data_IF_292446375454
#
_entry.id   IF_292446375454
#
_cell.length_a   1.000
_cell.length_b   1.000
_cell.length_c   1.000
_cell.angle_alpha   90.00
_cell.angle_beta   90.00
_cell.angle_gamma   90.00
#
_symmetry.space_group_name_H-M   'P 1'
#
loop_
_entity.id
_entity.type
_entity.pdbx_description
1 polymer ?
#
# COMPACT_ATOMS: atom_id res chain seq x y z
N UNK A 1 -10.59 -0.38 -12.87
CA UNK A 1 -9.72 -1.79 -13.18
C UNK A 1 -8.91 -2.09 -11.97
N UNK A 2 -8.20 -3.50 -11.88
CA UNK A 2 -7.77 -4.06 -10.32
C UNK A 2 -6.40 -4.11 -11.04
N UNK A 3 -5.69 -3.91 -10.16
CA UNK A 3 -3.80 -3.98 -10.05
C UNK A 3 -3.29 -5.09 -9.50
N UNK A 4 -2.45 -5.92 -9.47
CA UNK A 4 -1.99 -7.10 -8.61
C UNK A 4 -0.74 -6.08 -7.79
N UNK A 5 -0.54 -6.00 -6.39
CA UNK A 5 0.69 -5.31 -6.24
C UNK A 5 1.46 -6.66 -5.58
N UNK A 6 0.78 -7.92 -4.54
CA UNK A 6 1.42 -8.70 -4.12
C UNK A 6 0.53 -10.09 -4.45
N UNK A 7 1.25 -11.21 -3.44
CA UNK A 7 0.70 -12.55 -3.43
C UNK A 7 1.42 -12.77 -2.43
N UNK A 8 0.40 -13.84 -1.59
CA UNK A 8 0.45 -14.52 -0.36
C UNK A 8 0.11 -16.00 -0.92
N UNK A 9 1.50 -16.84 -0.26
CA UNK A 9 1.28 -17.78 -0.29
C UNK A 9 2.18 -18.82 0.54
N UNK A 10 1.13 -19.48 1.69
CA UNK A 10 1.70 -20.24 2.95
C UNK A 10 1.90 -18.48 3.56
N UNK A 11 2.97 -18.69 4.35
CA UNK A 11 3.11 -17.51 5.10
C UNK A 11 4.41 -16.40 4.36
N UNK A 12 4.47 -16.14 3.52
CA UNK A 12 5.34 -15.53 2.51
C UNK A 12 4.61 -14.54 1.91
N UNK A 13 4.62 -13.24 1.93
CA UNK A 13 4.16 -12.23 1.50
C UNK A 13 5.36 -11.50 0.30
N UNK A 14 5.01 -11.95 -1.17
CA UNK A 14 5.80 -11.37 -2.59
C UNK A 14 5.63 -10.18 -3.31
N UNK A 15 6.29 -9.52 -2.66
CA UNK A 15 5.53 -8.33 -3.92
C UNK A 15 5.61 -8.79 -5.42
N UNK A 16 4.63 -8.15 -6.11
CA UNK A 16 4.24 -8.19 -7.28
C UNK A 16 5.38 -8.73 -8.81
N UNK A 17 6.17 -7.31 -8.45
CA UNK A 17 7.30 -6.80 -9.25
C UNK A 17 8.59 -7.92 -8.83
N UNK A 18 8.88 -8.62 -7.97
CA UNK A 18 9.29 -10.03 -8.07
C UNK A 18 8.76 -11.53 -8.64
N UNK A 19 7.54 -11.30 -8.52
CA UNK A 19 6.95 -12.60 -9.20
C UNK A 19 7.58 -12.88 -10.66
N UNK A 20 8.49 -14.29 -10.64
CA UNK A 20 8.31 -14.39 -11.95
C UNK A 20 7.76 -14.50 -13.24
N UNK A 21 6.29 -15.31 -12.33
CA UNK A 21 5.35 -15.35 -13.73
C UNK A 21 4.82 -13.77 -14.02
N UNK A 22 4.85 -12.86 -13.12
CA UNK A 22 4.24 -11.49 -13.57
C UNK A 22 5.23 -10.51 -14.52
N UNK A 23 6.87 -11.48 -14.65
CA UNK A 23 7.62 -10.59 -15.33
C UNK A 23 6.87 -9.56 -16.57
N UNK A 24 7.43 -8.48 -16.79
CA UNK A 24 7.04 -8.08 -17.94
C UNK A 24 5.62 -7.72 -18.50
N UNK A 25 4.08 -7.90 -16.96
CA UNK A 25 3.38 -7.44 -17.21
C UNK A 25 3.06 -5.63 -16.41
N UNK A 26 1.65 -5.95 -16.56
CA UNK A 26 1.18 -4.03 -16.56
C UNK A 26 1.35 -4.35 -14.88
N UNK A 27 1.06 -5.63 -14.11
CA UNK A 27 1.08 -5.11 -12.72
C UNK A 27 2.41 -5.31 -11.98
N UNK A 28 3.64 -5.83 -12.93
CA UNK A 28 4.55 -5.70 -12.39
C UNK A 28 5.50 -4.50 -12.43
N UNK A 29 5.24 -3.95 -13.71
CA UNK A 29 5.82 -2.33 -13.91
C UNK A 29 4.91 -1.66 -13.30
N UNK A 30 3.77 -1.40 -12.32
CA UNK A 30 3.27 -0.74 -11.70
C UNK A 30 3.64 -1.03 -10.20
N UNK A 31 3.86 -2.24 -9.58
CA UNK A 31 4.43 -2.52 -8.61
C UNK A 31 6.01 -2.15 -8.06
N UNK A 32 7.04 -2.05 -9.70
CA UNK A 32 7.82 -1.12 -9.50
C UNK A 32 7.98 -0.34 -9.19
N UNK A 33 7.39 0.71 -9.38
CA UNK A 33 7.08 2.06 -8.62
C UNK A 33 7.39 2.18 -7.26
N UNK A 34 6.91 0.78 -6.29
CA UNK A 34 7.07 0.56 -5.30
C UNK A 34 8.64 0.24 -4.66
N UNK A 35 8.86 -0.72 -5.01
CA UNK A 35 10.56 -0.77 -5.23
C UNK A 35 10.74 0.31 -5.28
N UNK A 36 10.81 1.69 -6.46
CA UNK A 36 11.40 2.37 -6.63
C UNK A 36 11.61 3.71 -5.70
N UNK A 37 10.51 3.81 -5.04
CA UNK A 37 9.84 4.48 -3.69
C UNK A 37 10.92 3.83 -2.84
N UNK A 38 10.60 3.11 -2.49
CA UNK A 38 11.90 2.27 -1.56
C UNK A 38 12.98 2.15 -1.74
N UNK A 39 13.28 2.77 -2.55
CA UNK A 39 15.22 2.70 -3.24
C UNK A 39 15.03 4.56 -2.34
N UNK A 40 14.23 5.18 -2.98
CA UNK A 40 14.38 6.67 -3.23
C UNK A 40 13.98 6.97 -1.55
N UNK A 41 13.34 6.94 -0.61
CA UNK A 41 12.96 6.64 0.62
C UNK A 41 13.33 6.18 1.33
N UNK A 42 14.63 5.03 1.34
CA UNK A 42 15.26 4.38 2.25
C UNK A 42 13.77 3.17 3.18
N UNK A 43 13.20 2.84 2.07
CA UNK A 43 12.13 1.46 2.80
C UNK A 43 12.38 0.43 2.30
N UNK A 44 13.51 -0.30 3.18
CA UNK A 44 13.84 -1.72 3.20
C UNK A 44 12.98 -2.56 2.53
N UNK A 45 11.61 -2.92 2.76
CA UNK A 45 10.26 -3.88 2.94
C UNK A 45 10.23 -3.45 1.89
N UNK A 46 10.20 -2.15 1.33
CA UNK A 46 9.18 -2.42 -0.64
C UNK A 46 10.39 -2.80 -1.51
N UNK A 47 11.72 -3.15 -1.29
CA UNK A 47 13.04 -3.19 -1.95
C UNK A 47 12.94 -5.14 -1.70
N UNK A 48 12.56 -5.97 -0.43
CA UNK A 48 12.95 -7.25 -0.47
C UNK A 48 11.92 -7.75 -1.45
N UNK A 49 11.81 -8.82 -1.95
CA UNK A 49 11.26 -9.30 -2.98
C UNK A 49 9.86 -10.44 -2.38
N UNK A 50 10.61 -10.80 -1.00
CA UNK A 50 9.81 -12.09 -0.25
C UNK A 50 10.10 -11.10 1.38
N UNK A 51 9.27 -11.77 1.84
CA UNK A 51 9.06 -11.00 3.16
C UNK A 51 7.84 -12.00 3.98
N UNK A 52 8.41 -12.49 5.66
CA UNK A 52 7.23 -12.92 6.13
C UNK A 52 5.93 -12.24 6.01
N UNK A 53 5.27 -12.79 6.15
CA UNK A 53 3.68 -12.92 6.39
C UNK A 53 3.32 -11.58 7.56
N UNK A 54 3.87 -12.53 8.81
CA UNK A 54 3.47 -11.49 9.99
C UNK A 54 4.08 -10.18 9.91
N UNK A 55 5.44 -10.09 8.98
CA UNK A 55 6.14 -8.95 9.26
C UNK A 55 5.49 -7.84 8.22
N UNK A 56 4.51 -8.19 7.00
CA UNK A 56 3.96 -8.00 6.22
C UNK A 56 2.43 -7.58 6.72
N UNK A 57 1.84 -8.05 7.68
CA UNK A 57 0.82 -7.76 8.24
C UNK A 57 1.04 -6.79 9.50
N UNK A 58 1.95 -6.83 10.49
CA UNK A 58 2.41 -5.91 11.05
C UNK A 58 3.01 -4.62 11.03
N UNK A 59 3.68 -4.45 9.54
CA UNK A 59 3.50 -2.86 9.26
C UNK A 59 3.17 -2.86 8.37
N UNK A 60 1.52 -3.22 8.41
CA UNK A 60 0.93 -2.67 7.41
C UNK A 60 1.02 -2.47 5.81
N UNK A 61 2.39 -3.36 5.21
CA UNK A 61 3.12 -3.05 4.08
C UNK A 61 2.19 -3.07 3.23
N UNK A 62 0.81 -3.58 2.35
CA UNK A 62 0.35 -3.26 1.70
C UNK A 62 -0.66 -1.72 1.31
N UNK A 63 -0.97 -1.36 2.98
CA UNK A 63 -1.41 -0.23 2.92
C UNK A 63 0.11 0.85 2.44
N UNK A 64 0.94 1.13 2.40
CA UNK A 64 1.91 1.73 1.69
C UNK A 64 1.46 1.90 0.42
N UNK A 65 1.42 1.28 0.10
CA UNK A 65 1.22 0.96 -1.76
C UNK A 65 0.02 2.28 -1.88
N UNK A 66 -1.26 2.42 -1.42
CA UNK A 66 -2.16 3.16 -1.37
C UNK A 66 -1.66 4.63 -1.79
N UNK A 67 -0.98 5.55 -0.96
CA UNK A 67 -0.76 6.84 -1.01
C UNK A 67 0.56 6.64 -2.07
N UNK A 68 1.69 5.85 -2.20
CA UNK A 68 2.14 5.60 -3.22
C UNK A 68 2.33 5.67 -4.68
N UNK A 69 1.27 4.84 -4.92
CA UNK A 69 0.50 4.36 -6.02
C UNK A 69 -1.27 5.48 -6.50
N UNK A 70 -1.49 6.02 -5.43
CA UNK A 70 -2.66 6.86 -5.58
C UNK A 70 -3.62 6.23 -5.61
N UNK A 71 -3.77 4.86 -5.75
CA UNK A 71 -5.06 4.09 -5.45
C UNK A 71 -5.67 3.34 -4.29
N UNK A 72 -6.57 3.35 -4.04
CA UNK A 72 -7.41 4.09 -2.57
C UNK A 72 -7.87 2.46 -2.09
N UNK A 73 -8.32 1.72 -2.92
CA UNK A 73 -8.78 0.46 -2.57
C UNK A 73 -8.25 -0.50 -2.75
N UNK A 74 -7.83 -1.31 -1.46
CA UNK A 74 -7.33 -2.73 -1.09
C UNK A 74 -8.07 -3.89 -1.00
N UNK A 75 -7.95 -5.20 -2.05
CA UNK A 75 -8.90 -5.83 -1.88
C UNK A 75 -8.04 -7.42 -1.98
N UNK A 76 -8.33 -8.06 -1.44
CA UNK A 76 -7.69 -10.06 -1.79
C UNK A 76 -8.78 -10.64 -2.56
N UNK A 77 -8.08 -11.93 -3.29
CA UNK A 77 -8.84 -12.07 -4.18
C UNK A 77 -8.15 -13.49 -3.99
N UNK A 78 -8.56 -15.17 -4.40
CA UNK A 78 -8.04 -15.99 -4.87
C UNK A 78 -7.10 -16.53 -6.04
N UNK A 79 -6.15 -16.69 -6.31
CA UNK A 79 -5.45 -16.55 -7.77
C UNK A 79 -5.98 -18.38 -8.49
N UNK A 80 -5.90 -18.36 -9.48
CA UNK A 80 -6.14 -19.77 -10.22
C UNK A 80 -5.44 -20.44 -9.31
N UNK A 81 -4.15 -20.51 -9.00
CA UNK A 81 -2.84 -21.38 -8.06
C UNK A 81 -3.00 -21.39 -6.68
N UNK A 82 -4.15 -20.92 -6.08
CA UNK A 82 -4.67 -20.94 -4.91
C UNK A 82 -3.77 -19.77 -4.04
N UNK A 83 -3.20 -19.00 -4.56
CA UNK A 83 -2.15 -18.51 -3.74
C UNK A 83 -3.60 -17.15 -3.54
N UNK A 84 -3.08 -16.24 -2.32
CA UNK A 84 -3.90 -14.90 -2.23
C UNK A 84 -3.45 -13.44 -2.93
N UNK A 85 -4.26 -13.20 -4.25
CA UNK A 85 -3.49 -12.05 -4.17
C UNK A 85 -4.02 -10.69 -4.03
N UNK A 86 -3.10 -9.94 -3.31
CA UNK A 86 -3.93 -8.49 -3.20
C UNK A 86 -3.63 -7.63 -4.46
N UNK A 87 -4.61 -6.82 -4.69
CA UNK A 87 -4.84 -6.41 -6.04
C UNK A 87 -5.55 -4.61 -4.99
N UNK A 88 -5.00 -3.49 -6.06
CA UNK A 88 -6.03 -2.34 -5.79
C UNK A 88 -6.81 -2.26 -6.71
N UNK A 89 -7.90 -1.91 -6.73
CA UNK A 89 -9.41 -1.25 -7.65
C UNK A 89 -9.04 -0.13 -7.58
N UNK A 90 -9.00 0.50 -9.00
CA UNK A 90 -8.98 1.97 -9.49
C UNK A 90 -9.97 1.85 -9.95
N UNK A 91 -10.92 3.12 -9.84
CA UNK A 91 -12.43 3.80 -10.50
C UNK A 91 -12.96 4.57 -9.75
N UNK A 92 -13.55 5.78 -11.01
CA UNK A 92 -13.83 7.05 -10.65
C UNK A 92 -14.87 7.01 -9.24
N UNK A 93 -15.49 6.17 -8.97
CA UNK A 93 -15.98 6.17 -7.61
C UNK A 93 -15.74 5.44 -6.33
N UNK A 94 -14.25 5.03 -6.52
CA UNK A 94 -13.50 4.70 -5.61
C UNK A 94 -12.36 5.61 -4.89
N UNK A 95 -12.46 7.21 -6.14
CA UNK A 95 -11.03 8.05 -5.53
C UNK A 95 -11.25 8.39 -4.14
N UNK A 96 -10.30 9.22 -3.08
CA UNK A 96 -11.01 9.82 -2.12
C UNK A 96 -11.44 11.12 -2.74
N UNK A 97 -12.70 11.24 -1.23
CA UNK A 97 -13.61 12.68 -1.45
C UNK A 97 -12.45 13.68 -1.22
N UNK A 98 -13.17 15.02 -1.42
CA UNK A 98 -12.71 16.46 -0.79
C UNK A 98 -12.71 15.91 0.75
N UNK A 99 -11.47 16.55 1.17
CA UNK A 99 -11.25 16.71 3.03
C UNK A 99 -12.50 17.71 3.14
N UNK A 100 -13.41 16.95 4.32
CA UNK A 100 -14.16 17.40 4.91
C UNK A 100 -13.59 17.82 6.26
N UNK A 101 -13.90 19.12 7.24
CA UNK A 101 -13.51 19.23 8.41
C UNK A 101 -14.03 17.88 8.95
N UNK A 102 -15.53 17.44 9.49
CA UNK A 102 -15.50 16.36 10.17
C UNK A 102 -14.42 15.31 9.86
N UNK A 103 -14.34 14.95 8.59
CA UNK A 103 -13.56 13.77 8.24
C UNK A 103 -12.34 14.34 8.75
N UNK A 104 -11.33 15.17 8.66
CA UNK A 104 -10.23 15.89 9.13
C UNK A 104 -10.01 15.03 10.83
N UNK A 105 -10.86 15.97 11.31
CA UNK A 105 -11.25 15.55 12.65
C UNK A 105 -10.89 14.38 13.19
N UNK A 106 -12.20 13.51 12.73
CA UNK A 106 -12.25 11.96 13.00
C UNK A 106 -10.54 11.36 12.49
N UNK A 107 -10.01 11.37 11.61
CA UNK A 107 -9.22 11.48 11.29
C UNK A 107 -8.27 11.44 12.04
N UNK A 108 -7.70 13.17 12.39
CA UNK A 108 -6.83 13.06 13.48
C UNK A 108 -7.07 12.51 14.80
N UNK A 109 -8.01 12.22 14.93
CA UNK A 109 -8.26 11.79 16.48
C UNK A 109 -7.63 10.08 16.87
N UNK A 110 -7.48 9.21 15.38
CA UNK A 110 -6.87 8.03 15.30
C UNK A 110 -5.38 8.15 15.98
N UNK A 111 -5.02 7.28 17.59
CA UNK A 111 -3.81 7.35 17.73
C UNK A 111 -3.22 5.99 16.72
N UNK A 112 -1.86 6.97 16.63
CA UNK A 112 -1.30 5.61 15.29
C UNK A 112 -0.40 4.66 16.03
N UNK A 113 0.03 3.04 15.90
CA UNK A 113 1.29 2.66 16.46
C UNK A 113 2.07 3.47 17.32
N UNK A 114 2.74 2.99 18.02
CA UNK A 114 3.75 3.18 19.01
C UNK A 114 4.88 3.49 18.23
N UNK A 115 5.19 2.56 17.26
CA UNK A 115 6.43 3.15 16.64
C UNK A 115 6.15 4.07 15.54
N UNK A 116 5.24 5.02 15.05
CA UNK A 116 5.36 5.85 14.14
C UNK A 116 5.53 6.93 14.73
N UNK A 117 6.23 7.77 14.44
CA UNK A 117 6.25 9.60 15.01
C UNK A 117 4.56 10.20 14.72
N UNK A 118 4.15 10.42 15.68
CA UNK A 118 2.33 10.85 15.80
C UNK A 118 2.76 12.59 14.91
N UNK A 119 3.65 12.77 15.23
CA UNK A 119 3.47 14.77 15.18
C UNK A 119 4.12 14.58 13.16
N UNK A 120 4.77 13.74 12.89
CA UNK A 120 5.25 13.30 11.67
C UNK A 120 4.07 13.21 10.67
N UNK A 121 3.48 11.73 11.27
CA UNK A 121 2.27 11.31 10.82
C UNK A 121 1.23 12.30 10.26
N UNK A 122 0.83 13.07 11.39
CA UNK A 122 -0.41 14.28 11.74
C UNK A 122 0.10 15.39 10.37
N UNK A 123 1.19 15.96 10.61
CA UNK A 123 1.51 16.86 9.66
C UNK A 123 2.09 16.21 7.94
N UNK A 124 2.59 14.84 7.86
CA UNK A 124 2.80 14.05 6.39
C UNK A 124 0.83 14.39 5.86
N UNK A 125 -0.38 13.62 6.65
CA UNK A 125 -1.94 13.81 6.91
C UNK A 125 -2.17 15.36 6.04
N UNK A 126 -1.75 16.24 7.25
CA UNK A 126 -2.20 17.65 6.66
C UNK A 126 -1.72 17.88 4.91
N UNK A 127 -0.18 17.51 4.60
CA UNK A 127 0.54 17.68 3.59
C UNK A 127 -0.16 17.36 2.42
N UNK A 128 -0.37 15.71 2.38
CA UNK A 128 -0.93 15.16 1.98
C UNK A 128 -2.48 15.46 1.41
N UNK A 129 -3.78 16.06 1.84
CA UNK A 129 -4.43 15.83 1.97
C UNK A 129 -5.04 17.79 1.59
N UNK A 130 -3.98 18.48 1.62
CA UNK A 130 -3.74 20.10 1.54
C UNK A 130 -5.04 20.56 2.70
N UNK A 131 -4.91 20.31 3.29
CA UNK A 131 -5.19 20.70 4.91
C UNK A 131 -4.93 21.44 6.28
N UNK A 132 -5.19 21.97 7.00
CA UNK A 132 -4.54 22.61 7.93
C UNK A 132 -4.65 21.25 9.08
N UNK A 133 -3.37 20.90 9.82
CA UNK A 133 -3.76 20.20 11.39
C UNK A 133 -2.87 20.72 12.54
#
# INVERSE_FOLDING_TARGET
SAVLIATISAEEFTWAWADPELKNTAAARLAGNLARFGVDEVVPELVRPHLPLQLARGRQLPHLALPILGIWTLAGTTLADGRVGLVLLDAPQLQLPEPTPAATEATLAITPPAWIDAARARAAYGSFRGVDV
#
